data_IF_460474391069
#
_entry.id   IF_460474391069
#
_cell.length_a   1.000
_cell.length_b   1.000
_cell.length_c   1.000
_cell.angle_alpha   90.00
_cell.angle_beta   90.00
_cell.angle_gamma   90.00
#
_symmetry.space_group_name_H-M   'P 1'
#
loop_
_entity.id
_entity.type
_entity.pdbx_description
1 polymer ?
#
# COMPACT_ATOMS: atom_id res chain seq x y z
N UNK A 1 -25.19 -0.56 -8.58
CA UNK A 1 -24.58 0.91 -8.57
C UNK A 1 -25.27 1.28 -9.68
N UNK A 2 -25.68 2.72 -9.93
CA UNK A 2 -26.13 3.30 -11.26
C UNK A 2 -26.51 5.03 -11.38
N UNK A 3 -26.47 5.60 -12.42
CA UNK A 3 -26.23 6.91 -12.77
C UNK A 3 -27.83 7.26 -12.66
N UNK A 4 -28.74 7.75 -11.62
CA UNK A 4 -29.80 7.78 -11.31
C UNK A 4 -30.70 8.51 -12.69
N UNK A 5 -30.71 9.87 -13.12
CA UNK A 5 -30.95 10.23 -14.38
C UNK A 5 -30.79 9.85 -15.20
N UNK A 6 -30.03 8.20 -15.88
CA UNK A 6 -29.76 7.61 -17.03
C UNK A 6 -30.85 6.45 -16.65
N UNK A 7 -31.24 6.32 -15.46
CA UNK A 7 -32.23 5.01 -14.96
C UNK A 7 -33.32 5.17 -15.55
N UNK A 8 -33.94 6.56 -14.75
CA UNK A 8 -34.81 6.95 -14.68
C UNK A 8 -35.98 7.87 -16.57
N UNK A 9 -34.47 7.85 -16.98
CA UNK A 9 -34.78 8.69 -18.80
C UNK A 9 -34.82 7.11 -19.49
N UNK A 10 -34.53 6.33 -18.96
CA UNK A 10 -34.79 4.46 -20.00
C UNK A 10 -35.76 3.99 -19.16
N UNK A 11 -36.98 4.70 -18.35
CA UNK A 11 -37.78 4.06 -17.91
C UNK A 11 -37.40 2.90 -16.99
N UNK A 12 -36.70 2.78 -16.40
CA UNK A 12 -35.70 1.62 -15.71
C UNK A 12 -36.52 1.65 -14.36
N UNK A 13 -36.44 3.01 -13.85
CA UNK A 13 -37.06 3.01 -12.10
C UNK A 13 -38.00 4.57 -12.73
N UNK A 14 -39.04 4.75 -11.57
CA UNK A 14 -39.09 5.97 -11.42
C UNK A 14 -38.70 6.93 -10.56
N UNK A 15 -39.08 8.45 -10.15
CA UNK A 15 -38.31 9.43 -9.64
C UNK A 15 -38.71 8.76 -8.09
N UNK A 16 -39.91 8.37 -7.88
CA UNK A 16 -40.63 7.63 -6.45
C UNK A 16 -39.67 6.74 -6.43
N UNK A 17 -39.19 5.68 -6.94
CA UNK A 17 -38.68 4.26 -6.34
C UNK A 17 -37.36 4.61 -6.30
N UNK A 18 -36.98 5.46 -6.85
CA UNK A 18 -35.43 5.81 -7.04
C UNK A 18 -34.73 6.72 -5.48
N UNK A 19 -35.98 7.68 -4.95
CA UNK A 19 -36.21 7.73 -3.49
C UNK A 19 -36.23 7.59 -2.39
N UNK A 20 -37.43 6.07 -2.57
CA UNK A 20 -37.43 5.04 -1.91
C UNK A 20 -36.79 4.00 -1.04
N UNK A 21 -36.02 3.44 -2.55
CA UNK A 21 -35.34 2.30 -2.70
C UNK A 21 -33.85 2.55 -2.62
N UNK A 22 -33.46 3.42 -2.79
CA UNK A 22 -31.82 3.61 -2.81
C UNK A 22 -31.38 5.28 -2.50
N UNK A 23 -30.46 5.53 -1.84
CA UNK A 23 -29.37 5.96 -1.36
C UNK A 23 -28.36 6.74 -2.48
N UNK A 24 -28.34 8.20 -2.12
CA UNK A 24 -27.47 8.58 -3.22
C UNK A 24 -25.85 8.28 -2.28
N UNK A 25 -24.82 7.77 -3.20
CA UNK A 25 -23.53 7.81 -2.87
C UNK A 25 -22.73 9.39 -2.93
N UNK A 26 -22.87 9.28 -4.20
CA UNK A 26 -22.85 10.73 -5.08
C UNK A 26 -23.40 11.03 -5.85
N UNK A 27 -23.39 13.06 -6.19
CA UNK A 27 -24.35 13.42 -6.67
C UNK A 27 -24.39 12.55 -8.20
N UNK A 28 -26.22 12.30 -8.32
CA UNK A 28 -26.65 11.67 -9.23
C UNK A 28 -26.30 9.76 -9.37
N UNK A 29 -25.37 9.54 -8.22
CA UNK A 29 -24.84 7.82 -8.23
C UNK A 29 -25.53 7.21 -7.01
N UNK A 30 -26.45 6.51 -7.37
CA UNK A 30 -26.91 5.65 -6.12
C UNK A 30 -27.12 3.94 -6.43
N UNK A 31 -26.74 3.95 -4.70
CA UNK A 31 -26.92 1.98 -4.44
C UNK A 31 -28.08 2.30 -3.85
N UNK A 32 -28.29 0.67 -3.56
CA UNK A 32 -29.70 0.12 -3.02
C UNK A 32 -29.36 1.00 -1.13
N UNK A 33 -30.51 1.11 -0.83
CA UNK A 33 -30.57 2.21 0.55
C UNK A 33 -29.82 1.28 1.93
N UNK A 34 -29.65 -0.09 1.55
CA UNK A 34 -29.03 -0.99 2.67
C UNK A 34 -27.54 -1.64 2.44
N UNK A 35 -27.08 -1.04 1.31
CA UNK A 35 -25.77 -1.43 0.56
C UNK A 35 -24.18 -0.47 1.01
N UNK A 36 -23.66 -1.30 1.73
CA UNK A 36 -22.58 -0.25 2.49
C UNK A 36 -21.35 -0.70 1.48
N UNK A 37 -20.61 0.40 0.96
CA UNK A 37 -20.16 0.38 0.09
C UNK A 37 -18.72 0.03 0.43
N UNK A 38 -18.06 -1.03 0.00
CA UNK A 38 -16.64 -1.29 -0.58
C UNK A 38 -15.93 0.14 -0.64
N UNK A 39 -14.38 -0.19 -0.88
CA UNK A 39 -13.62 1.39 -1.58
C UNK A 39 -13.89 1.08 -3.09
N UNK A 40 -13.73 -0.26 -3.26
CA UNK A 40 -13.77 -0.37 -4.92
C UNK A 40 -15.10 0.20 -5.12
N UNK A 41 -16.03 -0.48 -4.78
CA UNK A 41 -17.36 -0.18 -5.05
C UNK A 41 -17.87 1.77 -5.05
N UNK A 42 -16.80 2.23 -4.11
CA UNK A 42 -16.67 4.30 -4.09
C UNK A 42 -16.17 4.24 -5.07
N UNK A 43 -15.31 3.90 -6.13
CA UNK A 43 -14.06 3.82 -6.97
C UNK A 43 -14.84 3.98 -8.23
N UNK A 44 -16.05 2.94 -8.08
CA UNK A 44 -16.58 3.14 -9.65
C UNK A 44 -17.66 4.13 -8.89
N UNK A 45 -18.36 4.37 -8.27
CA UNK A 45 -19.55 5.67 -8.03
C UNK A 45 -18.79 6.45 -8.15
N UNK A 46 -17.54 6.87 -7.74
CA UNK A 46 -17.09 8.28 -8.03
C UNK A 46 -16.35 8.41 -9.52
N UNK A 47 -15.99 7.22 -10.17
CA UNK A 47 -16.12 7.06 -11.71
C UNK A 47 -17.34 7.68 -12.75
N UNK A 48 -18.63 7.28 -11.85
CA UNK A 48 -19.49 6.96 -12.56
C UNK A 48 -20.13 8.68 -12.09
N UNK A 49 -19.88 9.53 -11.25
CA UNK A 49 -19.86 10.79 -11.01
C UNK A 49 -19.40 11.40 -11.99
N UNK A 50 -17.63 11.47 -12.19
CA UNK A 50 -17.61 12.04 -13.36
C UNK A 50 -18.18 12.22 -14.90
N UNK A 51 -19.39 11.57 -14.96
CA UNK A 51 -19.83 11.12 -16.52
C UNK A 51 -18.93 10.12 -17.05
N UNK A 52 -18.41 9.08 -16.43
CA UNK A 52 -17.03 8.31 -17.10
C UNK A 52 -15.47 8.97 -17.47
N UNK A 53 -15.68 10.19 -17.31
CA UNK A 53 -14.59 10.59 -18.02
C UNK A 53 -13.04 11.09 -16.83
N UNK A 54 -13.52 10.66 -15.79
CA UNK A 54 -12.45 10.63 -14.62
C UNK A 54 -11.51 9.79 -15.08
N UNK A 55 -10.58 9.72 -14.43
CA UNK A 55 -8.83 8.78 -14.49
C UNK A 55 -9.48 8.11 -13.15
N UNK A 56 -9.38 7.27 -12.61
CA UNK A 56 -9.26 6.65 -10.93
C UNK A 56 -7.58 6.42 -10.94
N UNK A 57 -6.72 7.56 -9.93
CA UNK A 57 -5.41 7.61 -9.60
C UNK A 57 -4.74 7.68 -8.44
N UNK A 58 -3.74 7.97 -7.90
CA UNK A 58 -3.28 7.37 -6.26
C UNK A 58 -3.76 6.54 -5.76
N UNK A 59 -4.73 6.50 -4.82
CA UNK A 59 -4.69 5.44 -3.54
C UNK A 59 -5.80 4.59 -4.42
N UNK A 60 -6.27 5.20 -5.01
CA UNK A 60 -7.78 4.43 -5.84
C UNK A 60 -7.31 3.60 -7.04
N UNK A 61 -6.76 4.18 -7.44
CA UNK A 61 -5.42 3.25 -8.76
C UNK A 61 -5.21 1.89 -8.06
N UNK A 62 -4.23 2.64 -6.93
CA UNK A 62 -3.23 1.51 -6.19
C UNK A 62 -4.15 -0.22 -5.94
N UNK A 63 -5.54 0.16 -5.29
CA UNK A 63 -6.53 -0.28 -5.07
C UNK A 63 -7.27 -1.36 -5.90
N UNK A 64 -7.39 -0.33 -7.05
CA UNK A 64 -7.65 -1.21 -8.62
C UNK A 64 -6.83 -1.99 -8.61
N UNK A 65 -5.16 -2.13 -8.40
CA UNK A 65 -4.48 -3.00 -8.98
C UNK A 65 -3.99 -3.71 -8.47
N UNK A 66 -5.14 -3.76 -6.93
CA UNK A 66 -4.60 -5.17 -6.01
C UNK A 66 -3.76 -4.70 -5.06
N UNK A 67 -3.46 -3.51 -5.13
CA UNK A 67 -2.32 -3.10 -4.21
C UNK A 67 -3.26 -3.13 -2.34
N UNK A 68 -2.79 -3.65 -1.43
CA UNK A 68 -3.31 -3.88 -0.08
C UNK A 68 -3.43 -2.88 0.64
N UNK A 69 -3.69 -2.83 1.63
CA UNK A 69 -3.58 -1.61 3.08
C UNK A 69 -3.91 -0.08 2.40
N UNK A 70 -5.69 -0.66 1.86
CA UNK A 70 -6.35 0.69 1.69
C UNK A 70 -7.76 0.68 2.47
N UNK A 71 -7.66 1.24 3.23
CA UNK A 71 -9.38 1.42 4.23
C UNK A 71 -10.22 1.63 3.25
N UNK A 72 -11.32 1.26 3.48
CA UNK A 72 -12.63 1.32 2.86
C UNK A 72 -13.60 3.24 3.25
N UNK A 73 -12.21 3.40 4.14
CA UNK A 73 -12.46 5.25 4.31
C UNK A 73 -11.76 6.03 3.43
N UNK A 74 -10.77 5.43 2.65
CA UNK A 74 -9.58 6.50 1.97
C UNK A 74 -10.73 7.04 0.61
N UNK A 75 -10.36 8.03 1.25
CA UNK A 75 -10.81 9.04 0.02
C UNK A 75 -10.54 8.73 -1.48
N UNK A 76 -11.33 8.69 -2.54
CA UNK A 76 -11.47 8.47 -3.99
C UNK A 76 -10.56 9.09 -4.50
N UNK A 77 -9.53 9.09 -5.19
CA UNK A 77 -8.67 10.44 -6.36
C UNK A 77 -9.10 9.91 -7.69
N UNK A 78 -9.13 11.02 -8.13
CA UNK A 78 -9.56 11.12 -9.35
C UNK A 78 -8.40 12.02 -10.06
N UNK A 79 -7.64 11.90 -11.15
CA UNK A 79 -7.81 12.97 -12.18
C UNK A 79 -8.91 13.70 -12.82
N UNK A 80 -9.01 14.17 -12.76
CA UNK A 80 -10.49 15.74 -13.48
C UNK A 80 -11.06 16.63 -12.86
N UNK A 81 -10.63 17.72 -14.19
CA UNK A 81 -11.04 18.86 -13.40
C UNK A 81 -12.31 19.43 -13.08
N UNK A 82 -12.32 19.34 -11.99
CA UNK A 82 -13.80 19.92 -11.07
C UNK A 82 -13.01 20.32 -9.64
N UNK A 83 -13.78 21.50 -9.21
CA UNK A 83 -12.31 22.22 -7.94
C UNK A 83 -14.05 22.26 -6.64
N UNK A 84 -14.98 21.40 -7.32
CA UNK A 84 -16.23 20.96 -5.78
C UNK A 84 -16.06 18.99 -5.90
N UNK A 85 -15.57 18.50 -5.50
CA UNK A 85 -15.66 17.22 -5.75
C UNK A 85 -16.98 16.84 -4.30
N UNK A 86 -17.50 16.05 -4.35
CA UNK A 86 -18.30 15.45 -3.01
C UNK A 86 -17.48 14.84 -2.17
N UNK A 87 -17.94 14.91 -0.95
CA UNK A 87 -16.98 14.16 0.48
C UNK A 87 -16.29 12.83 0.23
N UNK A 88 -15.45 12.83 0.56
CA UNK A 88 -14.71 11.60 -0.07
C UNK A 88 -14.11 11.14 -1.11
N UNK A 89 -14.28 12.23 -2.30
CA UNK A 89 -13.60 12.38 -3.38
C UNK A 89 -12.47 13.71 -3.33
N UNK A 90 -11.22 12.76 -3.99
CA UNK A 90 -10.33 14.38 -3.91
C UNK A 90 -10.47 14.05 -6.10
N UNK A 91 -10.13 15.29 -6.52
CA UNK A 91 -10.07 15.85 -7.90
C UNK A 91 -9.07 16.42 -7.92
N UNK A 92 -8.39 15.63 -8.93
CA UNK A 92 -6.97 16.53 -9.01
C UNK A 92 -6.63 16.98 -10.87
N UNK A 93 -6.19 18.20 -10.93
CA UNK A 93 -5.95 19.18 -12.27
C UNK A 93 -4.85 18.75 -13.10
N UNK A 94 -4.29 17.49 -13.14
CA UNK A 94 -3.11 17.12 -13.67
C UNK A 94 -3.48 16.75 -15.15
N UNK A 95 -2.25 16.83 -15.66
CA UNK A 95 -2.24 16.88 -17.24
C UNK A 95 -1.67 15.06 -17.22
N UNK A 96 -2.11 13.96 -18.33
CA UNK A 96 -2.21 12.52 -18.06
C UNK A 96 -1.94 12.48 -19.75
N UNK A 97 -1.20 11.71 -20.34
CA UNK A 97 -1.83 11.55 -21.62
C UNK A 97 -2.41 9.98 -22.17
N UNK A 98 -2.83 10.00 -23.29
CA UNK A 98 -3.62 8.15 -23.41
C UNK A 98 -2.81 7.09 -23.17
N UNK A 99 -1.62 6.74 -23.32
CA UNK A 99 -0.91 6.06 -22.83
C UNK A 99 -0.60 5.85 -21.44
N UNK A 100 -0.90 6.85 -20.27
CA UNK A 100 -0.86 6.18 -18.84
C UNK A 100 -2.15 6.19 -18.06
N UNK A 101 -3.22 5.76 -19.29
CA UNK A 101 -4.57 5.24 -18.74
C UNK A 101 -4.51 3.93 -18.99
N UNK A 102 -5.36 3.31 -18.67
CA UNK A 102 -5.63 1.75 -18.79
C UNK A 102 -6.77 1.53 -18.19
N UNK A 103 -7.34 0.22 -18.43
CA UNK A 103 -9.20 -0.04 -18.04
C UNK A 103 -8.45 -1.33 -17.03
N UNK A 104 -9.28 -0.93 -15.79
CA UNK A 104 -9.49 -2.19 -14.50
C UNK A 104 -11.15 -2.42 -14.42
N UNK A 105 -11.22 -3.96 -14.59
CA UNK A 105 -12.42 -4.23 -14.19
C UNK A 105 -13.62 -3.04 -14.85
N UNK A 106 -13.25 -2.68 -16.20
CA UNK A 106 -13.93 -1.41 -17.24
C UNK A 106 -13.74 -0.40 -16.55
N UNK A 107 -13.10 0.62 -15.36
CA UNK A 107 -12.75 1.58 -14.89
C UNK A 107 -11.69 2.46 -15.86
N UNK A 108 -11.63 3.54 -16.56
CA UNK A 108 -10.26 4.26 -16.56
C UNK A 108 -9.42 4.45 -15.22
N UNK A 109 -8.39 3.74 -14.72
CA UNK A 109 -7.52 3.40 -14.25
C UNK A 109 -6.24 4.54 -14.66
N UNK A 110 -5.28 4.81 -14.00
CA UNK A 110 -3.80 5.49 -14.22
C UNK A 110 -3.17 4.35 -14.60
N UNK A 111 -1.94 4.02 -15.42
CA UNK A 111 -1.21 3.01 -15.22
C UNK A 111 -0.40 2.47 -14.13
N UNK A 112 0.37 1.37 -13.93
CA UNK A 112 1.11 1.32 -12.52
C UNK A 112 2.53 1.74 -12.83
N UNK A 113 3.31 2.60 -13.83
CA UNK A 113 3.99 3.48 -13.93
C UNK A 113 3.62 4.63 -13.44
N UNK A 114 2.52 5.41 -14.15
CA UNK A 114 1.91 6.72 -13.72
C UNK A 114 1.17 6.50 -12.36
N UNK A 115 0.29 5.13 -11.49
CA UNK A 115 0.18 5.26 -9.99
C UNK A 115 1.15 5.95 -9.32
N UNK A 116 2.91 4.73 -9.58
CA UNK A 116 3.67 4.80 -8.75
C UNK A 116 4.16 6.25 -8.53
N UNK A 117 4.22 6.63 -10.36
CA UNK A 117 4.58 8.09 -10.03
C UNK A 117 4.09 8.75 -9.20
N UNK A 118 2.95 8.85 -9.13
CA UNK A 118 1.87 9.83 -8.24
C UNK A 118 2.16 9.63 -6.71
N UNK A 119 1.67 8.41 -6.50
CA UNK A 119 1.76 7.95 -4.93
C UNK A 119 3.49 8.50 -4.79
N UNK A 120 4.40 8.19 -5.19
CA UNK A 120 5.88 8.74 -4.82
C UNK A 120 6.44 10.15 -4.61
N UNK A 121 5.35 11.31 -5.65
CA UNK A 121 6.00 12.44 -5.43
C UNK A 121 4.70 13.11 -4.25
N UNK A 122 3.42 12.69 -4.24
CA UNK A 122 2.71 13.24 -3.54
C UNK A 122 2.38 12.83 -2.06
N UNK A 123 2.65 11.26 -1.48
CA UNK A 123 2.59 11.13 -0.53
C UNK A 123 3.97 11.64 0.41
N UNK A 124 3.90 11.65 1.92
CA UNK A 124 5.01 11.80 2.92
C UNK A 124 5.78 10.78 2.96
N UNK A 125 7.12 11.21 2.82
CA UNK A 125 8.55 10.06 2.47
C UNK A 125 8.10 8.56 3.35
N UNK A 126 7.95 8.33 4.47
CA UNK A 126 7.34 6.76 4.90
C UNK A 126 6.26 6.03 4.25
N UNK A 127 5.18 7.07 4.63
CA UNK A 127 3.94 6.87 3.80
C UNK A 127 4.05 6.24 2.35
N UNK A 128 4.94 7.39 1.73
CA UNK A 128 4.91 7.11 0.34
C UNK A 128 5.81 5.54 -0.31
N UNK A 129 6.93 5.46 0.36
CA UNK A 129 7.46 3.66 0.56
C UNK A 129 6.55 2.55 0.75
N UNK A 130 5.96 2.58 1.93
CA UNK A 130 4.88 1.44 2.13
C UNK A 130 3.48 1.60 1.05
N UNK A 131 3.10 2.75 0.60
CA UNK A 131 2.49 1.98 -0.66
C UNK A 131 2.92 1.56 -1.39
N UNK A 132 3.98 2.28 -1.65
CA UNK A 132 5.17 1.26 -3.36
C UNK A 132 5.22 0.34 -2.78
N UNK A 133 5.98 -0.10 -2.17
CA UNK A 133 6.10 -1.66 -1.67
C UNK A 133 4.52 -2.46 -1.43
N UNK A 134 3.80 -2.09 -0.97
CA UNK A 134 2.57 -2.85 -1.39
C UNK A 134 2.26 -2.92 -2.52
N UNK A 135 2.57 -2.10 -3.58
CA UNK A 135 1.82 -1.69 -5.18
C UNK A 135 3.03 -2.66 -5.60
N UNK A 136 3.86 -2.79 -5.53
CA UNK A 136 5.20 -3.65 -6.10
C UNK A 136 4.97 -5.15 -5.91
N UNK A 137 4.50 -5.20 -4.43
CA UNK A 137 4.35 -6.44 -4.01
C UNK A 137 2.69 -7.10 -4.49
N UNK A 138 2.04 -6.42 -5.00
CA UNK A 138 0.80 -6.49 -6.16
C UNK A 138 0.97 -7.20 -7.64
N UNK A 139 2.20 -5.87 -8.24
CA UNK A 139 1.74 -5.89 -9.41
C UNK A 139 3.49 -6.02 -10.22
N UNK A 140 4.56 -5.87 -9.61
CA UNK A 140 6.47 -5.59 -9.99
C UNK A 140 5.81 -4.77 -11.09
N UNK A 141 5.98 -3.48 -10.72
CA UNK A 141 6.45 -2.26 -11.92
C UNK A 141 7.25 -1.93 -11.46
N UNK A 142 7.75 -1.67 -12.56
CA UNK A 142 9.27 -0.71 -13.60
C UNK A 142 9.59 0.16 -12.53
N UNK A 143 10.26 0.49 -11.87
CA UNK A 143 10.87 1.78 -11.11
C UNK A 143 11.47 2.72 -12.50
N UNK A 144 12.22 1.71 -13.48
CA UNK A 144 12.92 2.76 -15.09
C UNK A 144 11.32 3.63 -15.42
N UNK A 145 10.17 2.77 -15.28
CA UNK A 145 9.06 3.52 -16.28
C UNK A 145 8.30 4.54 -15.27
N UNK A 146 8.79 4.50 -14.11
CA UNK A 146 8.77 5.62 -13.05
C UNK A 146 9.45 6.80 -13.44
N UNK A 147 10.91 6.18 -13.78
CA UNK A 147 11.83 7.53 -13.62
C UNK A 147 11.76 8.11 -15.06
N UNK A 148 10.98 7.44 -16.16
CA UNK A 148 11.08 8.00 -17.14
C UNK A 148 9.87 8.89 -17.34
N UNK A 149 8.24 8.63 -16.71
CA UNK A 149 7.66 9.83 -16.28
C UNK A 149 7.91 10.82 -15.78
N UNK A 150 8.92 10.57 -14.86
CA UNK A 150 9.65 11.96 -13.42
C UNK A 150 10.51 12.91 -15.09
N UNK A 151 11.06 12.44 -15.90
CA UNK A 151 11.64 13.24 -17.18
C UNK A 151 10.17 14.03 -17.94
N UNK A 152 9.20 12.97 -18.48
CA UNK A 152 8.58 13.24 -18.97
C UNK A 152 7.82 15.05 -18.43
N UNK A 153 7.64 14.91 -16.96
CA UNK A 153 6.95 15.48 -16.27
C UNK A 153 7.59 16.19 -15.41
N UNK A 154 9.05 17.16 -16.09
CA UNK A 154 10.14 17.24 -15.40
C UNK A 154 9.46 18.63 -14.08
N UNK A 155 8.74 19.47 -14.75
CA UNK A 155 8.31 20.55 -13.32
C UNK A 155 7.11 20.08 -12.55
N UNK A 156 7.29 18.86 -12.48
CA UNK A 156 5.83 18.03 -11.55
C UNK A 156 6.76 18.44 -10.13
N UNK A 157 5.85 18.94 -9.26
CA UNK A 157 6.20 19.01 -7.90
C UNK A 157 6.08 17.72 -7.16
N UNK A 158 7.13 17.39 -6.09
CA UNK A 158 7.71 16.30 -5.13
C UNK A 158 8.80 14.92 -6.28
N UNK A 159 9.09 15.43 -7.27
CA UNK A 159 10.28 14.87 -8.25
C UNK A 159 11.54 14.44 -7.04
N UNK A 160 11.69 15.22 -6.08
CA UNK A 160 13.04 15.01 -5.27
C UNK A 160 12.67 13.94 -4.42
N UNK A 161 11.35 13.87 -4.02
CA UNK A 161 10.88 12.71 -2.92
C UNK A 161 10.76 11.65 -3.65
N UNK A 162 10.18 11.51 -4.94
CA UNK A 162 10.08 10.18 -5.80
C UNK A 162 11.11 9.51 -6.16
N UNK A 163 12.37 10.41 -6.37
CA UNK A 163 13.64 10.00 -6.70
C UNK A 163 14.68 9.29 -5.41
N UNK A 164 14.33 9.84 -4.24
CA UNK A 164 14.70 9.12 -3.12
C UNK A 164 13.17 8.67 -2.36
N UNK A 165 12.39 8.20 -2.82
CA UNK A 165 11.81 7.07 -2.49
C UNK A 165 12.08 5.83 -3.29
N UNK A 166 11.96 5.83 -4.61
CA UNK A 166 12.30 4.65 -5.79
C UNK A 166 13.53 3.47 -4.84
N UNK A 167 14.64 4.11 -4.50
CA UNK A 167 15.52 3.20 -4.30
C UNK A 167 15.57 2.38 -2.86
N UNK A 168 13.90 2.75 -2.35
CA UNK A 168 13.66 2.32 -0.81
C UNK A 168 12.69 1.41 -0.91
N UNK A 169 12.05 1.25 -2.13
CA UNK A 169 10.71 0.40 -2.26
C UNK A 169 11.35 -1.04 -2.34
N UNK A 170 10.69 -2.17 -1.61
CA UNK A 170 10.77 -3.20 -1.37
C UNK A 170 9.29 -4.57 -1.39
N UNK A 171 9.33 -5.03 -2.32
CA UNK A 171 7.95 -5.77 -2.49
C UNK A 171 8.03 -7.14 -1.37
N UNK A 172 9.11 -7.28 -0.75
CA UNK A 172 9.32 -7.92 0.19
C UNK A 172 8.75 -7.97 1.86
N UNK A 173 8.56 -6.56 1.68
CA UNK A 173 7.65 -5.89 3.06
C UNK A 173 5.79 -6.43 2.99
N UNK A 174 5.58 -7.53 3.68
CA UNK A 174 4.12 -7.96 3.56
C UNK A 174 3.48 -6.50 4.17
N UNK A 175 3.69 -5.66 5.37
CA UNK A 175 2.28 -5.29 6.17
C UNK A 175 3.11 -3.42 5.59
N UNK A 176 3.14 -2.07 5.89
CA UNK A 176 3.15 -1.45 5.92
C UNK A 176 3.66 -0.87 7.65
N UNK A 177 3.70 -1.77 8.17
CA UNK A 177 4.46 -2.30 9.91
C UNK A 177 6.17 -2.40 9.54
N UNK A 178 5.97 -3.71 8.89
CA UNK A 178 7.07 -3.86 8.02
C UNK A 178 8.09 -2.97 7.68
N UNK A 179 7.40 -2.69 6.64
CA UNK A 179 7.46 -1.32 6.08
C UNK A 179 8.44 -0.17 6.69
N UNK A 180 7.36 0.33 7.56
CA UNK A 180 7.97 1.00 8.93
C UNK A 180 9.68 1.00 9.56
N UNK A 181 9.32 -0.53 10.39
CA UNK A 181 10.71 -1.46 10.89
C UNK A 181 12.02 -0.84 10.16
N UNK A 182 11.79 -1.27 8.76
CA UNK A 182 12.90 -1.06 7.22
C UNK A 182 13.20 0.02 7.21
N UNK A 183 12.76 1.08 7.29
CA UNK A 183 12.75 2.46 7.18
C UNK A 183 13.70 2.70 8.65
N UNK A 184 13.17 2.74 9.69
CA UNK A 184 13.79 2.72 10.79
C UNK A 184 15.04 2.51 10.97
N UNK A 185 15.48 1.40 10.64
CA UNK A 185 16.40 0.51 10.66
C UNK A 185 18.19 1.42 9.46
N UNK A 186 17.24 1.41 8.20
CA UNK A 186 17.87 2.01 7.04
C UNK A 186 18.18 3.70 7.87
N UNK A 187 17.37 4.64 8.22
CA UNK A 187 17.71 5.84 8.56
C UNK A 187 18.30 5.87 9.80
N UNK A 188 18.51 5.01 10.56
CA UNK A 188 19.60 5.05 11.75
C UNK A 188 21.09 4.40 11.50
N UNK A 189 20.99 4.32 9.89
CA UNK A 189 22.40 3.80 9.44
C UNK A 189 23.00 2.53 9.26
N UNK A 190 21.96 1.94 9.53
CA UNK A 190 22.03 0.27 9.63
C UNK A 190 22.21 -0.03 8.17
N UNK A 191 22.96 -0.83 7.89
CA UNK A 191 23.07 -1.70 6.51
C UNK A 191 21.45 -2.26 6.21
N UNK A 192 20.97 -2.29 4.84
CA UNK A 192 19.75 -2.37 4.18
C UNK A 192 19.69 -4.07 4.55
N UNK A 193 18.50 -4.10 4.83
CA UNK A 193 18.06 -5.85 5.76
C UNK A 193 17.55 -6.52 4.27
N UNK A 194 17.60 -7.90 4.01
CA UNK A 194 16.85 -8.20 3.43
C UNK A 194 15.62 -8.46 3.75
N UNK A 195 14.46 -8.64 2.80
CA UNK A 195 13.39 -8.91 3.68
C UNK A 195 12.60 -10.20 2.93
N UNK A 196 12.11 -10.93 3.69
CA UNK A 196 11.46 -12.06 3.44
C UNK A 196 12.19 -13.30 3.15
N UNK A 197 13.43 -13.35 4.63
CA UNK A 197 14.62 -14.30 4.49
C UNK A 197 13.68 -15.94 4.95
N UNK A 198 13.70 -16.96 3.82
CA UNK A 198 13.97 -18.26 4.36
C UNK A 198 14.47 -18.74 5.18
N UNK A 199 14.46 -19.45 6.32
CA UNK A 199 14.93 -20.41 7.08
C UNK A 199 14.42 -22.03 7.38
N UNK A 200 15.62 -23.04 6.78
CA UNK A 200 15.75 -24.04 6.59
C UNK A 200 16.32 -24.84 7.19
N UNK A 201 15.57 -25.81 7.77
CA UNK A 201 16.47 -27.25 8.40
C UNK A 201 16.05 -28.41 8.19
N UNK A 202 17.28 -29.40 7.58
CA UNK A 202 16.78 -30.50 6.96
C UNK A 202 16.13 -30.32 5.70
N UNK A 203 15.79 -29.04 4.85
CA UNK A 203 15.49 -29.03 3.17
C UNK A 203 13.89 -28.39 3.56
N UNK A 204 13.20 -28.42 4.90
CA UNK A 204 12.14 -28.14 5.25
C UNK A 204 11.89 -26.66 5.99
N UNK A 205 11.41 -26.07 5.40
CA UNK A 205 10.86 -24.29 5.80
C UNK A 205 10.18 -24.35 7.16
N UNK A 206 11.17 -23.49 8.40
CA UNK A 206 10.98 -23.41 9.66
C UNK A 206 10.20 -22.01 9.96
N UNK A 207 10.68 -21.28 8.94
CA UNK A 207 10.15 -19.97 9.02
C UNK A 207 10.28 -18.78 7.76
N UNK A 208 9.59 -17.54 7.71
CA UNK A 208 10.22 -16.94 7.36
C UNK A 208 10.56 -15.53 8.21
N UNK A 209 11.43 -15.01 7.68
CA UNK A 209 11.62 -13.56 8.84
C UNK A 209 11.15 -12.77 8.18
N UNK A 210 10.65 -11.51 8.49
CA UNK A 210 10.47 -10.19 7.92
C UNK A 210 11.77 -9.64 7.37
N UNK A 211 12.43 -9.62 8.41
CA UNK A 211 13.22 -9.16 7.41
C UNK A 211 14.89 -9.48 8.48
N UNK A 212 15.92 -9.00 7.98
CA UNK A 212 17.23 -9.20 8.60
C UNK A 212 18.42 -9.63 7.75
N UNK A 213 19.65 -9.99 8.62
CA UNK A 213 20.97 -10.21 7.78
C UNK A 213 21.63 -11.11 7.94
N UNK A 214 21.18 -11.75 6.91
CA UNK A 214 21.75 -13.74 7.39
C UNK A 214 23.27 -13.76 7.13
N UNK A 215 24.03 -12.94 6.50
CA UNK A 215 25.56 -13.31 7.36
C UNK A 215 25.83 -13.04 8.99
N UNK A 216 24.95 -12.15 9.87
CA UNK A 216 24.88 -12.35 10.80
C UNK A 216 24.20 -12.78 11.73
N UNK A 217 23.27 -13.71 10.84
CA UNK A 217 21.90 -14.61 11.60
C UNK A 217 21.08 -13.56 12.41
N UNK A 218 20.84 -12.45 11.94
CA UNK A 218 19.92 -11.03 12.71
C UNK A 218 18.74 -10.97 11.91
N UNK A 219 17.83 -11.06 12.77
CA UNK A 219 16.44 -10.87 12.30
C UNK A 219 16.04 -9.83 13.11
N UNK A 220 14.81 -8.89 12.44
CA UNK A 220 13.85 -8.23 13.17
C UNK A 220 12.76 -8.50 12.39
N UNK A 221 11.71 -8.47 12.98
CA UNK A 221 10.51 -9.18 12.86
C UNK A 221 9.26 -8.08 13.73
N UNK A 222 8.17 -7.50 12.79
CA UNK A 222 7.22 -7.08 13.51
C UNK A 222 5.99 -7.51 13.86
N UNK A 223 5.55 -7.93 15.37
CA UNK A 223 5.15 -8.91 16.18
C UNK A 223 3.19 -7.97 16.41
N UNK A 224 2.59 -7.87 15.08
CA UNK A 224 1.50 -6.85 15.36
C UNK A 224 0.33 -8.22 16.34
N UNK A 225 -0.61 -6.96 17.26
CA UNK A 225 -0.91 -7.85 18.17
C UNK A 225 -2.32 -8.63 18.09
N UNK A 226 -2.78 -8.71 16.95
CA UNK A 226 -4.27 -9.60 16.05
C UNK A 226 -3.85 -11.19 16.47
N UNK A 227 -3.07 -11.82 17.33
CA UNK A 227 -2.47 -13.11 17.41
C UNK A 227 -2.86 -13.76 18.74
N UNK A 228 -2.59 -13.07 19.69
CA UNK A 228 -2.60 -13.50 21.20
C UNK A 228 -3.61 -14.30 21.75
N UNK A 229 -5.01 -14.67 21.08
CA UNK A 229 -5.89 -14.88 21.91
C UNK A 229 -5.80 -16.82 21.23
N UNK A 230 -5.38 -17.43 20.49
CA UNK A 230 -5.44 -18.62 19.85
C UNK A 230 -3.89 -19.72 20.43
N UNK A 231 -4.60 -20.18 21.42
CA UNK A 231 -3.20 -21.10 22.18
C UNK A 231 -2.67 -21.70 21.14
N UNK A 232 -3.44 -22.49 20.06
CA UNK A 232 -2.14 -23.42 18.96
C UNK A 232 -1.55 -22.35 18.64
N UNK A 233 -2.00 -21.11 18.14
CA UNK A 233 -0.72 -20.58 17.34
C UNK A 233 0.10 -19.87 18.17
N UNK A 234 -0.02 -19.95 19.59
CA UNK A 234 0.66 -19.42 20.46
C UNK A 234 2.23 -20.43 20.31
N UNK A 235 1.98 -21.79 20.89
CA UNK A 235 2.51 -23.08 20.72
C UNK A 235 3.47 -22.95 19.69
N UNK A 236 2.76 -23.02 18.08
CA UNK A 236 3.32 -22.89 16.86
C UNK A 236 4.34 -21.39 16.84
N UNK A 237 3.73 -20.27 17.44
CA UNK A 237 5.12 -19.43 17.28
C UNK A 237 6.07 -19.58 18.74
N UNK A 238 6.14 -20.50 19.62
CA UNK A 238 7.11 -20.92 20.70
C UNK A 238 7.42 -21.72 19.88
N UNK A 239 7.84 -22.71 19.51
CA UNK A 239 8.26 -23.81 18.68
C UNK A 239 9.21 -22.99 17.46
N UNK A 240 8.69 -22.28 16.73
CA UNK A 240 9.31 -21.63 15.70
C UNK A 240 10.68 -20.70 16.37
N UNK A 241 10.62 -19.71 17.40
CA UNK A 241 11.36 -19.14 18.06
C UNK A 241 12.54 -19.77 18.49
N UNK A 242 12.36 -20.91 18.96
CA UNK A 242 13.37 -21.97 19.59
C UNK A 242 13.82 -22.54 18.37
N UNK A 243 13.34 -23.05 17.32
CA UNK A 243 13.89 -23.37 16.50
C UNK A 243 14.98 -22.27 15.51
N UNK A 244 14.40 -21.27 15.42
CA UNK A 244 15.25 -20.01 15.26
C UNK A 244 16.48 -19.84 16.16
N UNK A 245 16.50 -20.32 17.24
CA UNK A 245 17.65 -19.67 18.21
C UNK A 245 18.45 -21.29 17.80
N UNK A 246 17.74 -22.47 17.79
CA UNK A 246 18.59 -23.55 17.58
C UNK A 246 19.15 -23.37 16.24
N UNK A 247 19.08 -22.83 15.25
CA UNK A 247 19.55 -22.57 13.79
C UNK A 247 20.91 -21.34 14.21
N UNK A 248 21.00 -20.79 15.46
CA UNK A 248 21.61 -19.62 15.88
C UNK A 248 21.31 -18.31 15.38
N UNK A 249 20.04 -17.76 14.84
CA UNK A 249 19.25 -17.01 14.96
C UNK A 249 19.02 -16.03 16.13
N UNK A 250 19.50 -14.75 16.19
CA UNK A 250 18.99 -13.62 17.22
C UNK A 250 17.86 -13.10 16.09
N UNK A 251 16.70 -13.19 16.65
CA UNK A 251 15.27 -12.63 16.47
C UNK A 251 15.22 -11.61 17.33
N UNK A 252 14.61 -10.10 16.77
CA UNK A 252 14.13 -8.77 17.88
C UNK A 252 12.95 -8.73 17.13
N UNK A 253 11.85 -9.06 18.21
CA UNK A 253 10.47 -8.81 17.63
C UNK A 253 10.42 -7.46 18.28
N UNK A 254 9.47 -6.87 17.47
CA UNK A 254 9.39 -5.25 17.37
C UNK A 254 7.55 -5.37 17.81
N UNK A 255 7.06 -4.50 18.71
CA UNK A 255 5.78 -4.88 19.14
C UNK A 255 5.15 -3.46 19.25
N UNK A 256 3.96 -2.71 18.91
CA UNK A 256 3.32 -1.93 18.89
C UNK A 256 3.88 -0.73 19.89
N UNK A 257 4.44 0.02 19.90
CA UNK A 257 4.86 1.30 21.25
C UNK A 257 5.98 0.94 21.55
N UNK A 258 7.32 0.20 20.97
CA UNK A 258 8.54 0.02 20.83
C UNK A 258 9.19 1.48 20.56
N UNK A 259 9.65 1.82 21.01
CA UNK A 259 10.71 3.14 20.66
C UNK A 259 11.33 2.86 19.92
N UNK A 260 11.33 3.79 18.36
CA UNK A 260 12.44 3.80 17.08
C UNK A 260 13.59 3.22 17.79
N UNK A 261 14.33 4.27 18.71
CA UNK A 261 15.59 4.44 19.39
C UNK A 261 16.00 3.21 19.95
N UNK A 262 14.95 2.68 20.50
CA UNK A 262 15.00 1.38 21.38
C UNK A 262 15.35 -0.38 20.67
N UNK A 263 14.38 -0.22 19.59
CA UNK A 263 14.30 -0.92 18.42
C UNK A 263 15.90 -0.65 17.67
N UNK A 264 16.32 0.36 17.52
CA UNK A 264 17.47 -0.03 16.41
C UNK A 264 19.00 -0.18 17.62
N UNK A 265 18.88 0.03 18.56
CA UNK A 265 20.11 0.06 20.02
C UNK A 265 19.94 -1.78 20.30
N UNK A 266 18.82 -2.48 20.35
CA UNK A 266 18.80 -3.66 20.17
C UNK A 266 19.33 -4.76 18.98
N UNK A 267 18.83 -3.99 17.86
CA UNK A 267 19.30 -4.33 16.18
C UNK A 267 21.06 -4.13 16.46
N UNK A 268 21.64 -3.05 16.39
CA UNK A 268 23.13 -2.50 16.91
C UNK A 268 23.32 -3.34 17.52
N UNK A 269 22.98 -4.04 18.55
CA UNK A 269 23.50 -5.13 19.72
C UNK A 269 23.53 -6.33 19.57
N UNK A 270 22.52 -6.98 18.29
CA UNK A 270 22.60 -8.14 17.93
C UNK A 270 23.47 -8.28 17.16
N UNK A 271 23.92 -7.32 16.32
CA UNK A 271 24.99 -6.96 14.73
C UNK A 271 26.34 -7.10 15.31
N UNK A 272 26.89 -6.28 16.50
CA UNK A 272 27.75 -6.01 17.12
C UNK A 272 28.34 -7.39 17.52
N UNK A 273 27.54 -8.40 18.46
CA UNK A 273 27.65 -9.32 18.98
C UNK A 273 27.98 -10.62 17.72
N UNK A 274 27.47 -10.24 16.59
CA UNK A 274 27.86 -11.10 15.26
C UNK A 274 28.96 -10.62 14.65
N UNK A 275 29.80 -9.66 14.84
CA UNK A 275 31.26 -9.25 14.71
C UNK A 275 30.68 -7.98 13.26
N UNK A 276 29.48 -7.97 13.87
CA UNK A 276 29.44 -6.62 12.85
C UNK A 276 30.07 -5.41 13.33
N UNK A 277 30.70 -4.43 12.65
CA UNK A 277 31.65 -3.38 12.96
C UNK A 277 30.80 -2.07 12.17
N UNK A 278 30.40 -1.15 12.91
CA UNK A 278 30.05 -0.02 12.35
C UNK A 278 31.14 1.12 11.94
N UNK A 279 31.18 1.27 10.75
CA UNK A 279 32.17 2.26 9.80
C UNK A 279 32.08 3.49 9.90
#
# INVERSE_FOLDING_TARGET
MFVGSEAVRRGRLSPYRLRTEFRAIYPDVYLPAHAAPSFRTRCKAAWLWTGRRGVLAGLAAAGLHGSDWIGDDEPVELIWRNPHPPAGVITRNLQIEPDEVTRVAGLAVTTLARTAFDLGRQLPGGESVARLDALMRATAFSGEDVLLLAKRYSGARGLRRLRATLPLVDAGAASPRETWLRMVLIDAGLPVPVTQIPVHQNWRLVAVLDMGWQTYQVAAEYDGDQHRFDRRQYARDQWRLRKLDELGWIVIRVIAGDAPEDVVRRVRQALARRGHRET
#
